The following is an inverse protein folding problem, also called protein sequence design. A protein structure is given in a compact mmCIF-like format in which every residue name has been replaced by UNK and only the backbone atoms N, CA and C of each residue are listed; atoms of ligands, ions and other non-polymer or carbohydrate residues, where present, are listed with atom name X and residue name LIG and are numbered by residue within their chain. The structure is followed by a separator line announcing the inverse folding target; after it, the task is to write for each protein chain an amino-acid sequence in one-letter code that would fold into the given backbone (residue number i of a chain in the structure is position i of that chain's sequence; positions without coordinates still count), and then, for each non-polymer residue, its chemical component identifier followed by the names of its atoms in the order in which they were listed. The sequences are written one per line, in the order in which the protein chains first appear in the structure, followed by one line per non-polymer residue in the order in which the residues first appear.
data_IF_889879553850
#
_entry.id   IF_889879553850
#
_cell.length_a   1.000
_cell.length_b   1.000
_cell.length_c   1.000
_cell.angle_alpha   90.00
_cell.angle_beta   90.00
_cell.angle_gamma   90.00
#
_symmetry.space_group_name_H-M   'P 1'
#
loop_
_entity.id
_entity.type
_entity.pdbx_description
1 polymer ?
#
# COMPACT_ATOMS: atom_id res chain seq x y z
N UNK A 1 1.14 -5.85 -0.99
CA UNK A 1 1.05 -4.21 -0.46
C UNK A 1 1.21 -4.81 1.52
N UNK A 2 2.60 -4.11 1.73
CA UNK A 2 2.73 -4.67 3.06
C UNK A 2 1.96 -3.70 4.19
N UNK A 3 1.13 -4.16 5.10
CA UNK A 3 0.73 -3.38 6.02
C UNK A 3 1.92 -3.69 7.68
N UNK A 4 1.85 -2.89 8.42
CA UNK A 4 2.47 -2.76 9.55
C UNK A 4 1.25 -2.38 10.39
N UNK A 5 1.75 -3.27 11.85
CA UNK A 5 1.04 -2.81 12.94
C UNK A 5 1.90 -2.29 14.28
N UNK A 6 1.63 -1.76 14.60
CA UNK A 6 2.32 -0.19 15.23
C UNK A 6 1.72 -0.02 16.87
N UNK A 7 2.06 -1.02 17.78
CA UNK A 7 1.78 -0.61 19.17
C UNK A 7 1.89 0.76 19.79
N UNK A 8 0.71 1.67 19.94
CA UNK A 8 1.56 3.08 20.43
C UNK A 8 2.76 2.87 21.54
N UNK A 9 3.35 3.73 21.72
CA UNK A 9 4.52 4.07 22.64
C UNK A 9 4.11 4.62 24.19
N UNK A 10 2.86 5.46 24.00
CA UNK A 10 2.26 5.91 25.22
C UNK A 10 0.84 5.66 25.59
N UNK A 11 0.41 5.32 26.18
CA UNK A 11 -1.35 5.27 26.33
C UNK A 11 -2.14 5.17 27.82
N UNK A 12 -3.05 6.13 28.07
CA UNK A 12 -3.81 6.32 29.19
C UNK A 12 -4.54 6.85 29.12
N UNK A 13 -6.00 6.65 30.28
CA UNK A 13 -6.73 7.72 30.67
C UNK A 13 -6.60 8.27 31.37
N UNK A 14 -7.26 9.82 31.50
CA UNK A 14 -7.32 10.55 32.25
C UNK A 14 -8.88 10.57 32.78
N UNK A 15 -8.70 11.23 34.04
CA UNK A 15 -9.83 11.20 34.46
C UNK A 15 -10.46 12.84 35.39
N UNK A 16 -11.38 13.33 34.86
CA UNK A 16 -11.51 14.82 35.43
C UNK A 16 -12.20 14.74 36.93
N UNK A 17 -12.69 13.43 37.26
CA UNK A 17 -13.02 13.26 38.90
C UNK A 17 -11.58 13.12 39.41
N UNK A 18 -10.47 12.59 39.30
CA UNK A 18 -9.39 12.28 39.87
C UNK A 18 -8.16 13.21 38.64
N UNK A 19 -8.09 14.39 39.14
CA UNK A 19 -7.68 15.45 38.10
C UNK A 19 -6.39 15.10 38.09
N UNK A 20 -5.57 14.80 39.31
CA UNK A 20 -4.05 14.68 39.22
C UNK A 20 -3.61 13.16 39.65
N UNK A 21 -4.49 12.58 39.18
CA UNK A 21 -4.09 11.37 39.65
C UNK A 21 -3.43 10.51 37.81
N UNK A 22 -2.47 9.94 37.83
CA UNK A 22 -1.92 9.05 36.78
C UNK A 22 -2.52 7.96 36.91
N UNK A 23 -2.76 7.42 35.46
CA UNK A 23 -3.22 6.10 35.56
C UNK A 23 -2.12 4.89 34.42
N UNK A 24 -1.31 5.19 33.63
CA UNK A 24 -0.73 4.88 32.44
C UNK A 24 -0.36 3.52 32.55
N UNK A 25 0.11 3.01 34.03
CA UNK A 25 -0.05 1.64 34.16
C UNK A 25 -1.46 0.57 34.22
N UNK A 26 -2.14 0.95 33.84
CA UNK A 26 -3.73 0.43 33.92
C UNK A 26 -3.81 0.08 32.70
N UNK A 27 -4.23 -1.64 32.96
CA UNK A 27 -4.40 -2.24 31.81
C UNK A 27 -6.10 -1.65 30.69
N UNK A 28 -6.13 -1.22 30.77
CA UNK A 28 -7.61 -0.12 30.40
C UNK A 28 -7.67 1.26 30.06
N UNK A 29 -8.30 2.03 29.29
CA UNK A 29 -8.14 2.89 28.27
C UNK A 29 -10.05 3.17 28.69
N UNK A 30 -10.29 4.40 28.94
CA UNK A 30 -11.57 5.04 29.18
C UNK A 30 -12.01 6.15 28.74
N UNK A 31 -13.14 5.89 27.49
CA UNK A 31 -13.89 7.62 27.23
C UNK A 31 -15.38 7.66 27.33
N UNK A 32 -15.50 8.61 27.97
CA UNK A 32 -17.38 8.90 28.29
C UNK A 32 -17.35 9.99 29.25
N UNK A 33 -18.03 9.68 30.01
CA UNK A 33 -18.84 10.31 31.15
C UNK A 33 -19.64 9.35 32.11
N UNK A 34 -18.69 9.50 33.92
CA UNK A 34 -19.81 8.09 33.90
C UNK A 34 -20.76 8.94 35.06
N UNK A 35 -21.14 8.97 36.46
CA UNK A 35 -22.38 9.23 37.11
C UNK A 35 -22.34 11.00 37.20
N UNK A 36 -21.07 11.41 37.73
CA UNK A 36 -21.58 13.23 37.66
C UNK A 36 -21.16 14.36 36.35
N UNK A 37 -20.79 15.24 36.52
CA UNK A 37 -21.29 16.54 35.62
C UNK A 37 -19.64 16.75 35.53
N UNK A 38 -18.64 16.82 35.96
CA UNK A 38 -17.23 16.59 35.80
C UNK A 38 -16.32 15.19 36.14
N UNK A 39 -16.89 14.15 35.81
CA UNK A 39 -16.39 13.02 36.08
C UNK A 39 -16.20 12.76 34.45
N UNK A 40 -15.71 13.23 33.00
CA UNK A 40 -15.36 12.84 32.03
C UNK A 40 -13.91 12.09 31.92
N UNK A 41 -14.17 11.32 31.00
CA UNK A 41 -13.18 9.95 30.84
C UNK A 41 -12.29 10.29 29.48
N UNK A 42 -10.87 10.64 29.26
CA UNK A 42 -10.48 10.71 27.49
C UNK A 42 -8.98 10.04 27.55
N UNK A 43 -9.05 9.32 26.81
CA UNK A 43 -7.82 8.15 26.25
C UNK A 43 -7.47 8.67 25.40
N UNK A 44 -5.95 8.73 25.90
CA UNK A 44 -4.57 9.48 24.99
C UNK A 44 -3.76 8.06 24.30
N UNK A 45 -3.16 7.98 22.87
CA UNK A 45 -2.85 7.47 22.50
C UNK A 45 -1.39 7.92 21.74
N UNK A 46 -0.27 7.52 21.53
CA UNK A 46 0.79 8.37 20.92
C UNK A 46 1.63 6.63 20.13
N UNK A 47 1.69 6.90 19.27
CA UNK A 47 2.54 5.97 17.86
C UNK A 47 4.21 6.35 17.35
N UNK A 48 4.91 5.97 17.56
CA UNK A 48 6.07 6.13 16.91
C UNK A 48 6.46 5.68 15.57
N UNK A 49 6.58 6.60 14.26
CA UNK A 49 6.49 5.88 12.86
C UNK A 49 7.75 5.20 12.10
N UNK A 50 8.68 6.06 13.96
CA UNK A 50 10.17 6.31 13.01
C UNK A 50 10.75 4.89 13.05
N UNK A 51 10.93 4.34 11.79
CA UNK A 51 11.78 3.04 11.52
C UNK A 51 11.42 1.71 11.66
N UNK A 52 9.57 2.09 11.87
CA UNK A 52 8.63 1.29 11.38
C UNK A 52 8.05 1.32 9.91
N UNK A 53 7.98 2.42 9.52
CA UNK A 53 7.62 2.60 7.88
C UNK A 53 9.16 2.88 7.25
N UNK A 54 9.68 2.32 5.99
CA UNK A 54 10.47 3.44 5.34
C UNK A 54 10.47 4.54 5.09
N UNK A 55 11.40 5.35 4.56
CA UNK A 55 11.59 6.65 4.67
C UNK A 55 10.88 6.86 2.95
N UNK A 56 10.26 7.75 2.74
CA UNK A 56 9.81 8.04 1.90
C UNK A 56 8.63 7.42 1.09
N UNK A 57 7.72 6.04 1.86
CA UNK A 57 7.14 5.36 1.55
C UNK A 57 5.38 6.09 1.28
N UNK A 58 4.58 5.68 0.43
CA UNK A 58 3.71 6.24 0.35
C UNK A 58 2.71 5.56 1.35
N UNK A 59 2.06 6.38 2.17
CA UNK A 59 0.85 5.75 3.06
C UNK A 59 -0.16 5.79 2.35
N UNK A 60 -0.72 4.51 2.33
CA UNK A 60 -2.60 4.48 1.79
C UNK A 60 -3.33 4.81 2.09
N UNK A 61 -3.14 4.01 3.54
CA UNK A 61 -4.18 4.13 4.44
C UNK A 61 -3.77 3.61 5.58
N UNK A 62 -4.40 4.40 7.03
CA UNK A 62 -3.89 3.77 8.02
C UNK A 62 -4.85 3.89 8.97
N UNK A 63 -6.14 2.82 9.90
CA UNK A 63 -6.63 2.54 10.76
C UNK A 63 -6.03 2.20 12.29
N UNK A 64 -6.65 3.01 12.97
CA UNK A 64 -6.40 2.85 14.14
C UNK A 64 -7.21 1.90 15.19
N UNK A 65 -7.10 0.60 15.68
CA UNK A 65 -7.56 -0.75 16.01
C UNK A 65 -7.46 -0.36 17.54
N UNK A 66 -8.70 -0.78 18.27
CA UNK A 66 -9.03 -0.72 19.65
C UNK A 66 -10.15 -1.94 20.05
N UNK A 67 -9.91 -2.40 21.12
CA UNK A 67 -10.42 -3.75 21.15
C UNK A 67 -11.73 -2.90 22.19
N UNK A 68 -12.58 -3.37 22.09
CA UNK A 68 -13.75 -2.94 23.12
C UNK A 68 -14.10 -3.68 24.15
N UNK A 69 -14.18 -3.45 25.58
CA UNK A 69 -14.22 -5.00 26.44
C UNK A 69 -15.67 -4.24 27.53
N UNK A 70 -15.77 -2.81 27.19
CA UNK A 70 -16.78 -2.33 27.94
C UNK A 70 -17.71 -1.23 26.78
N UNK A 71 -18.97 -1.40 27.14
CA UNK A 71 -19.84 -0.42 26.90
C UNK A 71 -21.02 -0.28 27.66
N UNK A 72 -21.44 1.41 28.74
CA UNK A 72 -22.16 1.03 29.63
C UNK A 72 -23.71 1.00 29.28
N UNK A 73 -23.92 1.98 28.01
CA UNK A 73 -25.10 1.88 27.54
C UNK A 73 -24.98 1.29 25.98
N UNK A 74 -26.34 0.54 26.74
CA UNK A 74 -26.61 -0.45 25.08
C UNK A 74 -27.32 0.37 24.06
N UNK A 75 -27.25 -0.17 23.22
CA UNK A 75 -27.85 0.64 22.05
C UNK A 75 -28.89 1.24 21.98
N UNK A 76 -30.03 0.37 22.70
CA UNK A 76 -31.33 0.49 22.85
C UNK A 76 -31.51 2.28 24.11
N UNK A 77 -30.49 2.20 24.82
CA UNK A 77 -30.49 3.04 26.25
C UNK A 77 -29.60 3.95 25.22
N UNK A 78 -28.88 4.25 24.52
CA UNK A 78 -28.82 5.28 24.03
C UNK A 78 -27.87 5.22 22.47
N UNK A 79 -27.96 5.51 21.16
CA UNK A 79 -27.85 5.47 20.00
C UNK A 79 -27.51 6.38 19.18
N UNK A 80 -26.94 7.06 18.49
CA UNK A 80 -25.58 6.66 18.09
C UNK A 80 -24.27 6.89 19.70
N UNK A 81 -23.84 6.25 19.50
CA UNK A 81 -22.61 6.65 20.80
C UNK A 81 -21.33 7.15 19.89
N UNK A 82 -21.53 8.56 19.90
CA UNK A 82 -20.11 8.81 19.02
C UNK A 82 -18.97 9.16 19.94
N UNK A 83 -18.09 8.17 19.28
CA UNK A 83 -16.20 9.09 19.77
C UNK A 83 -15.49 9.39 18.81
N UNK A 84 -15.05 11.09 18.86
CA UNK A 84 -14.64 11.67 18.24
C UNK A 84 -12.65 11.39 18.41
N UNK A 85 -11.97 11.55 17.75
CA UNK A 85 -10.62 11.38 17.73
C UNK A 85 -9.87 12.77 17.51
N UNK A 86 -9.04 13.18 18.57
CA UNK A 86 -8.65 14.26 18.33
C UNK A 86 -7.23 14.75 18.46
N UNK A 87 -6.80 15.68 17.77
CA UNK A 87 -4.91 15.36 17.81
C UNK A 87 -4.13 16.26 19.03
N UNK A 88 -3.41 16.04 19.35
CA UNK A 88 -2.67 16.68 20.60
C UNK A 88 -1.93 18.08 20.02
N UNK A 89 -2.36 19.21 20.57
CA UNK A 89 -1.50 19.86 20.43
C UNK A 89 0.16 19.98 20.83
N UNK A 90 0.18 19.51 22.26
CA UNK A 90 1.53 18.91 22.54
C UNK A 90 1.82 17.48 22.65
N UNK A 91 3.45 17.36 22.81
CA UNK A 91 3.87 15.99 22.81
C UNK A 91 3.52 15.34 24.13
N UNK A 92 3.65 14.24 24.88
CA UNK A 92 3.45 13.71 26.19
C UNK A 92 3.93 12.47 25.97
N UNK A 93 3.88 12.40 27.40
CA UNK A 93 4.57 11.01 28.16
C UNK A 93 3.51 10.27 29.28
N UNK A 94 3.02 9.04 28.63
CA UNK A 94 2.25 8.23 29.82
C UNK A 94 2.28 8.34 31.44
N UNK A 95 3.50 8.57 31.03
CA UNK A 95 4.08 8.39 33.70
C UNK A 95 3.97 9.52 34.12
N UNK A 96 3.73 10.78 33.13
CA UNK A 96 3.80 12.01 33.16
C UNK A 96 2.26 12.68 33.45
N UNK A 97 1.81 12.63 32.91
CA UNK A 97 0.22 13.32 32.10
C UNK A 97 -0.77 12.95 33.26
N UNK A 98 -2.01 13.86 33.35
CA UNK A 98 -2.98 13.50 34.03
C UNK A 98 -3.91 14.59 33.38
N UNK A 99 -5.20 14.66 34.20
CA UNK A 99 -6.00 15.42 33.62
C UNK A 99 -5.94 16.92 33.58
N UNK A 100 -5.23 17.57 34.63
CA UNK A 100 -4.90 19.07 34.61
C UNK A 100 -3.59 19.91 33.86
N UNK A 101 -2.76 18.32 33.62
CA UNK A 101 -1.75 18.78 32.55
C UNK A 101 -1.59 18.03 30.89
N UNK A 102 -2.80 17.46 30.66
CA UNK A 102 -2.96 16.83 29.53
C UNK A 102 -2.64 18.09 28.28
N UNK A 103 -2.07 17.36 27.06
CA UNK A 103 -2.08 18.56 26.51
C UNK A 103 -3.48 18.64 25.89
N UNK A 104 -3.54 20.47 25.40
CA UNK A 104 -4.82 21.17 24.50
C UNK A 104 -5.25 19.85 23.55
N UNK A 105 -6.64 20.01 22.60
CA UNK A 105 -7.31 19.77 22.03
C UNK A 105 -7.25 20.23 20.47
N UNK A 106 -6.96 19.46 19.40
CA UNK A 106 -6.96 19.88 18.25
C UNK A 106 -8.36 18.97 17.35
N UNK A 107 -9.34 19.81 17.14
CA UNK A 107 -10.28 19.02 16.51
C UNK A 107 -10.28 18.35 15.42
N UNK A 108 -11.04 17.28 15.01
CA UNK A 108 -10.33 16.54 13.58
C UNK A 108 -11.45 15.87 12.89
N UNK A 109 -11.69 15.42 11.58
CA UNK A 109 -12.81 15.07 11.59
C UNK A 109 -12.95 13.74 11.77
N UNK A 110 -12.17 12.65 12.17
CA UNK A 110 -12.29 11.53 12.57
C UNK A 110 -13.46 10.95 14.10
N UNK A 111 -14.07 10.11 13.68
CA UNK A 111 -15.05 9.56 14.47
C UNK A 111 -15.30 8.33 14.71
N UNK A 112 -16.13 7.41 15.13
CA UNK A 112 -16.64 6.39 15.06
C UNK A 112 -18.17 6.10 16.33
N UNK A 113 -18.81 5.55 15.68
CA UNK A 113 -20.36 5.26 16.14
C UNK A 113 -20.08 3.38 17.13
N UNK A 114 -19.89 3.76 18.07
CA UNK A 114 -19.43 2.59 19.02
C UNK A 114 -20.81 1.79 18.76
N UNK A 115 -21.22 0.57 18.45
CA UNK A 115 -22.43 -0.22 18.89
C UNK A 115 -22.18 -1.47 19.82
N UNK A 116 -23.57 -1.91 20.22
CA UNK A 116 -23.46 -3.46 20.75
C UNK A 116 -22.41 -4.28 20.35
N UNK A 117 -22.55 -5.18 19.70
CA UNK A 117 -21.47 -5.72 18.44
C UNK A 117 -20.59 -5.77 18.61
N UNK A 118 -19.89 -4.09 18.65
CA UNK A 118 -18.27 -4.07 18.90
C UNK A 118 -17.67 -4.20 20.35
N UNK A 119 -18.65 -4.94 21.43
CA UNK A 119 -17.96 -5.52 22.74
C UNK A 119 -17.30 -6.65 22.07
N UNK A 120 -16.26 -6.96 22.76
CA UNK A 120 -15.18 -8.01 22.69
C UNK A 120 -14.63 -8.59 21.03
N UNK A 121 -14.79 -6.90 20.70
CA UNK A 121 -14.14 -6.78 19.57
C UNK A 121 -13.16 -5.56 19.08
N UNK A 122 -12.74 -5.79 17.43
CA UNK A 122 -12.03 -4.65 17.53
C UNK A 122 -12.67 -3.49 16.82
N UNK A 123 -13.00 -2.29 17.46
CA UNK A 123 -13.35 -0.85 16.41
C UNK A 123 -12.12 -0.73 15.39
N UNK A 124 -12.60 -0.35 14.24
CA UNK A 124 -11.81 0.38 13.05
C UNK A 124 -11.73 1.57 13.08
N UNK A 125 -10.73 2.93 12.58
CA UNK A 125 -11.41 4.99 13.04
C UNK A 125 -9.87 4.62 11.76
N UNK A 126 -10.56 5.02 10.97
CA UNK A 126 -9.97 5.41 9.63
C UNK A 126 -9.14 6.89 9.88
N UNK A 127 -7.81 7.13 9.86
CA UNK A 127 -7.57 8.00 10.96
C UNK A 127 -6.05 8.43 9.55
N UNK A 128 -6.16 8.21 7.91
CA UNK A 128 -4.94 7.84 7.35
C UNK A 128 -4.60 9.31 6.93
N UNK A 129 -5.34 10.20 6.78
CA UNK A 129 -4.74 11.32 6.47
C UNK A 129 -4.12 11.92 8.06
N UNK A 130 -4.21 12.37 8.55
CA UNK A 130 -3.17 12.72 10.01
C UNK A 130 -2.08 11.49 10.19
N UNK A 131 -2.31 10.59 9.91
CA UNK A 131 -0.73 9.91 9.85
C UNK A 131 -0.08 9.86 8.54
N UNK A 132 -0.79 10.05 7.70
CA UNK A 132 0.40 10.43 6.36
C UNK A 132 0.84 11.63 6.90
N UNK A 133 0.19 12.78 7.97
CA UNK A 133 0.70 14.29 8.09
C UNK A 133 1.64 14.29 8.66
N UNK A 134 2.02 13.32 9.62
CA UNK A 134 2.61 12.79 10.63
C UNK A 134 4.36 12.33 10.50
N UNK A 135 3.65 11.30 8.90
CA UNK A 135 4.92 10.50 7.83
C UNK A 135 5.50 11.40 7.53
N UNK A 136 5.18 12.74 6.58
CA UNK A 136 5.88 13.62 5.97
C UNK A 136 6.42 14.84 6.39
N UNK A 137 6.24 14.47 8.05
CA UNK A 137 6.32 15.73 8.99
C UNK A 137 5.34 17.14 8.56
N UNK A 138 4.55 17.37 7.86
CA UNK A 138 3.98 18.33 7.83
C UNK A 138 3.19 18.68 9.10
N UNK A 139 2.76 18.06 10.38
CA UNK A 139 2.50 18.39 11.27
C UNK A 139 3.28 17.35 12.74
N UNK A 140 3.69 17.89 14.27
CA UNK A 140 3.96 17.24 14.88
C UNK A 140 3.35 15.56 15.16
N UNK A 141 4.13 14.77 15.53
CA UNK A 141 3.44 13.34 16.05
C UNK A 141 3.30 14.00 17.03
N UNK A 142 1.72 14.72 18.09
CA UNK A 142 1.73 14.69 19.52
C UNK A 142 0.91 13.56 19.97
N UNK A 143 0.69 12.57 19.22
CA UNK A 143 -0.42 11.32 19.49
C UNK A 143 -1.88 12.24 19.15
N UNK A 144 -2.89 11.75 20.21
CA UNK A 144 -4.26 11.58 19.66
C UNK A 144 -4.96 11.56 20.99
N UNK A 145 -6.13 12.40 20.95
CA UNK A 145 -6.71 11.96 22.21
C UNK A 145 -8.32 11.03 21.62
N UNK A 146 -9.10 10.05 22.54
CA UNK A 146 -10.04 10.17 22.55
C UNK A 146 -11.66 10.88 22.93
N UNK A 147 -12.42 11.31 22.72
CA UNK A 147 -13.28 11.92 23.45
C UNK A 147 -14.59 11.80 22.98
N UNK A 148 -15.61 11.57 23.77
CA UNK A 148 -17.18 11.09 23.60
C UNK A 148 -17.76 12.55 23.29
N UNK A 149 -18.29 13.01 21.77
CA UNK A 149 -19.18 13.77 21.75
C UNK A 149 -20.19 14.01 22.99
N UNK A 150 -20.77 13.23 23.41
CA UNK A 150 -21.99 13.52 24.04
C UNK A 150 -21.88 13.66 25.72
N UNK A 151 -22.20 14.75 26.31
CA UNK A 151 -22.44 14.92 27.31
C UNK A 151 -23.07 14.19 28.08
N UNK A 152 -23.23 12.73 28.32
CA UNK A 152 -24.18 11.77 28.43
C UNK A 152 -23.43 11.08 29.67
N UNK A 153 -24.36 11.12 31.11
CA UNK A 153 -23.76 10.42 31.79
C UNK A 153 -23.71 8.74 31.96
N UNK A 154 -22.77 7.80 32.86
CA UNK A 154 -23.10 6.73 32.43
C UNK A 154 -22.77 5.71 31.22
N UNK A 155 -21.90 6.48 30.34
CA UNK A 155 -21.49 6.75 29.28
C UNK A 155 -20.09 5.83 28.59
N UNK A 156 -19.54 5.09 29.34
CA UNK A 156 -18.66 4.64 29.25
C UNK A 156 -18.00 3.82 28.56
N UNK A 157 -17.30 3.83 27.44
CA UNK A 157 -16.79 3.51 25.81
C UNK A 157 -15.63 2.51 27.26
N UNK A 158 -15.10 1.71 27.35
CA UNK A 158 -13.66 0.98 27.73
C UNK A 158 -13.19 -0.17 26.73
N UNK A 159 -11.67 0.38 26.48
CA UNK A 159 -11.00 -0.52 25.49
C UNK A 159 -9.52 -0.86 26.28
N UNK A 160 -9.23 -2.14 25.48
CA UNK A 160 -7.34 -2.32 26.34
C UNK A 160 -6.82 -1.72 26.31
N UNK A 161 -5.73 -1.56 26.95
CA UNK A 161 -4.21 -0.64 27.03
C UNK A 161 -2.63 -1.86 26.68
N UNK A 162 -1.92 -1.10 26.33
CA UNK A 162 -0.58 -2.00 26.16
C UNK A 162 -0.12 -2.61 27.11
N UNK A 163 -1.11 -2.65 28.91
CA UNK A 163 -0.37 -3.17 29.84
C UNK A 163 -1.48 -4.45 29.98
N UNK A 164 -2.08 -4.61 29.05
CA UNK A 164 -3.46 -6.23 29.23
C UNK A 164 -2.88 -6.54 29.00
N UNK A 165 -2.38 -7.93 29.68
CA UNK A 165 -1.84 -9.25 29.36
C UNK A 165 -1.78 -10.40 28.30
N UNK A 166 -3.21 -10.20 27.78
CA UNK A 166 -3.29 -10.85 26.10
C UNK A 166 -3.08 -9.99 24.75
N UNK A 167 -2.09 -10.26 24.55
CA UNK A 167 -0.90 -9.33 23.12
C UNK A 167 -2.33 -8.63 22.39
N UNK A 168 -2.85 -10.47 21.54
CA UNK A 168 -4.13 -9.91 20.67
C UNK A 168 -5.24 -9.17 20.48
N UNK A 169 -5.33 -8.90 21.94
CA UNK A 169 -6.24 -7.51 22.41
C UNK A 169 -5.74 -6.07 22.88
N UNK A 170 -4.55 -5.60 22.32
CA UNK A 170 -4.12 -4.31 22.63
C UNK A 170 -4.33 -3.77 21.75
N UNK A 171 -4.13 -2.30 21.46
CA UNK A 171 -4.22 -1.17 20.59
C UNK A 171 -2.98 -1.25 19.99
N UNK A 172 -3.36 -1.12 18.53
CA UNK A 172 -2.69 -0.36 17.44
C UNK A 172 -3.34 -0.07 16.50
N UNK A 173 -1.87 0.54 15.53
CA UNK A 173 -2.11 1.04 14.03
C UNK A 173 -1.59 0.43 13.70
N UNK A 174 -3.05 0.37 12.46
CA UNK A 174 -2.29 -0.78 11.06
C UNK A 174 -2.37 0.43 9.95
N UNK A 175 -0.87 0.12 9.09
CA UNK A 175 -0.97 1.24 8.27
C UNK A 175 -0.31 0.45 7.10
N UNK A 176 -1.08 0.70 5.88
CA UNK A 176 -0.84 0.09 4.86
C UNK A 176 -0.10 0.91 4.15
N UNK A 177 0.98 0.51 3.18
CA UNK A 177 1.82 1.70 2.41
C UNK A 177 2.52 0.95 1.12
N UNK A 178 2.87 1.76 0.36
CA UNK A 178 4.17 1.31 -0.63
C UNK A 178 5.25 1.96 -0.78
N UNK A 179 6.45 0.76 -0.86
CA UNK A 179 7.90 1.61 -1.04
C UNK A 179 7.48 2.67 -2.36
N UNK A 180 8.38 3.55 -1.69
CA UNK A 180 8.97 4.42 -2.80
C UNK A 180 9.93 3.43 -3.85
N UNK A 181 10.29 3.43 -4.62
CA UNK A 181 11.43 2.87 -5.36
C UNK A 181 12.91 3.20 -5.33
N UNK A 182 13.13 3.77 -4.06
CA UNK A 182 14.74 4.20 -3.52
C UNK A 182 15.19 3.68 -2.08
N UNK A 183 13.78 2.97 -1.65
CA UNK A 183 13.98 2.74 -0.21
C UNK A 183 14.39 1.31 0.09
N UNK A 184 13.62 0.13 -1.38
CA UNK A 184 14.37 -1.19 -1.36
C UNK A 184 15.83 -1.75 -1.38
N UNK A 185 16.29 -0.52 -1.77
CA UNK A 185 18.03 -0.69 -2.09
C UNK A 185 18.69 -0.19 -0.61
N UNK A 186 18.30 -0.03 0.34
CA UNK A 186 18.61 0.66 1.57
C UNK A 186 18.74 -0.43 2.65
N UNK A 187 18.02 -1.55 2.67
CA UNK A 187 17.93 -1.95 3.68
C UNK A 187 18.01 -3.95 2.64
N UNK A 188 19.17 -4.61 3.19
CA UNK A 188 19.05 -5.85 3.30
C UNK A 188 18.74 -6.67 4.21
N UNK A 189 17.79 -7.66 4.52
CA UNK A 189 17.84 -8.66 5.02
C UNK A 189 19.17 -9.35 5.29
N UNK A 190 19.09 -8.93 7.09
CA UNK A 190 20.16 -9.98 7.48
C UNK A 190 20.03 -11.35 7.01
N UNK A 191 20.26 -12.11 6.63
CA UNK A 191 20.02 -13.80 5.98
C UNK A 191 20.86 -14.19 7.69
N UNK A 192 19.33 -14.35 8.70
CA UNK A 192 20.08 -15.67 9.68
C UNK A 192 19.88 -16.90 9.69
N UNK A 193 21.22 -17.18 8.99
CA UNK A 193 21.46 -18.60 9.04
C UNK A 193 20.89 -19.53 10.04
N UNK A 194 19.87 -19.57 10.29
CA UNK A 194 18.97 -21.26 11.23
C UNK A 194 19.67 -22.21 10.77
N UNK A 195 20.05 -22.93 11.67
CA UNK A 195 20.05 -24.50 11.64
C UNK A 195 19.34 -25.21 11.97
N UNK A 196 17.76 -24.98 12.16
CA UNK A 196 16.97 -26.03 12.18
C UNK A 196 16.72 -27.00 11.06
N UNK A 197 15.77 -28.14 11.03
CA UNK A 197 15.67 -28.93 9.77
C UNK A 197 14.37 -28.92 9.13
N UNK A 198 14.17 -29.23 8.16
CA UNK A 198 13.09 -28.77 6.90
C UNK A 198 11.84 -29.27 7.29
N UNK A 199 11.36 -29.12 7.97
CA UNK A 199 9.52 -29.49 8.20
C UNK A 199 8.83 -28.21 7.98
N UNK A 200 9.22 -27.35 8.10
CA UNK A 200 7.90 -25.55 7.67
C UNK A 200 8.47 -24.87 6.52
N UNK A 201 9.25 -25.37 5.80
CA UNK A 201 9.70 -24.24 4.82
C UNK A 201 8.54 -23.77 3.73
N UNK A 202 7.23 -24.22 4.08
CA UNK A 202 6.23 -24.23 2.83
C UNK A 202 4.44 -23.34 3.32
N UNK A 203 5.03 -22.30 3.45
CA UNK A 203 3.60 -21.28 3.84
C UNK A 203 4.87 -19.18 3.59
N UNK A 204 5.82 -19.48 2.77
CA UNK A 204 5.91 -17.69 2.19
C UNK A 204 6.19 -17.89 0.74
N UNK A 205 4.86 -18.43 -0.13
CA UNK A 205 4.44 -18.02 -1.40
C UNK A 205 3.12 -16.49 -1.25
N UNK A 206 3.78 -15.84 -1.11
CA UNK A 206 2.15 -14.57 -0.83
C UNK A 206 2.42 -13.51 -1.64
N UNK A 207 1.85 -13.43 -2.73
CA UNK A 207 2.13 -12.15 -4.38
C UNK A 207 2.92 -11.12 -3.63
N UNK A 208 4.41 -11.53 -4.35
CA UNK A 208 4.92 -10.21 -5.32
C UNK A 208 4.33 -9.77 -6.03
N UNK A 209 3.97 -8.38 -5.93
CA UNK A 209 3.73 -7.44 -7.53
C UNK A 209 4.55 -7.78 -8.10
N UNK A 210 4.29 -8.19 -9.46
CA UNK A 210 5.52 -8.13 -10.25
C UNK A 210 5.45 -7.29 -11.01
N UNK A 211 6.01 -6.36 -12.24
CA UNK A 211 5.63 -5.43 -13.01
C UNK A 211 7.22 -5.00 -13.38
N UNK A 212 7.00 -4.77 -15.38
CA UNK A 212 8.42 -4.41 -15.90
C UNK A 212 7.55 -3.25 -17.07
N UNK A 213 8.75 -2.42 -16.80
CA UNK A 213 7.92 -1.71 -18.10
C UNK A 213 9.71 -1.71 -18.78
N UNK A 214 9.93 -2.10 -20.38
CA UNK A 214 10.94 -2.76 -20.65
C UNK A 214 10.74 -1.82 -22.52
N UNK A 215 11.28 -0.88 -22.89
CA UNK A 215 11.15 -0.49 -24.18
C UNK A 215 12.08 0.32 -24.81
N UNK A 216 12.20 0.32 -25.91
CA UNK A 216 13.32 1.19 -26.94
C UNK A 216 13.03 2.39 -27.33
N UNK A 217 14.35 2.79 -27.67
CA UNK A 217 14.58 4.28 -28.08
C UNK A 217 15.89 4.73 -29.64
N UNK A 218 16.17 3.75 -29.85
CA UNK A 218 16.88 3.11 -30.54
C UNK A 218 16.59 3.12 -31.98
N UNK A 219 16.58 3.66 -33.07
CA UNK A 219 16.37 3.30 -34.56
C UNK A 219 16.51 1.63 -34.71
N UNK A 220 15.16 0.64 -34.73
CA UNK A 220 15.45 -0.28 -35.40
C UNK A 220 14.87 -1.09 -36.65
N UNK A 221 14.91 -1.97 -37.11
CA UNK A 221 14.78 -2.46 -38.02
C UNK A 221 13.96 -3.97 -38.02
N UNK A 222 13.03 -3.88 -38.01
CA UNK A 222 12.76 -5.85 -37.56
C UNK A 222 12.01 -6.36 -38.50
N UNK A 223 13.10 -7.79 -39.08
CA UNK A 223 12.58 -8.39 -40.26
C UNK A 223 11.05 -9.05 -39.92
N UNK A 224 10.69 -9.55 -41.17
CA UNK A 224 9.34 -10.34 -40.86
C UNK A 224 10.12 -11.37 -39.90
N UNK A 225 8.72 -11.93 -38.79
CA UNK A 225 9.20 -12.87 -38.01
C UNK A 225 10.20 -12.97 -37.50
N UNK A 226 10.57 -11.72 -37.08
CA UNK A 226 11.73 -11.22 -36.00
C UNK A 226 11.27 -10.40 -34.59
N UNK A 227 12.15 -10.89 -34.00
CA UNK A 227 11.58 -9.75 -32.43
C UNK A 227 11.99 -8.71 -32.28
N UNK A 228 11.33 -7.54 -31.76
CA UNK A 228 11.56 -6.44 -31.34
C UNK A 228 12.40 -5.97 -30.33
N UNK A 229 14.00 -5.92 -30.48
CA UNK A 229 14.87 -5.56 -29.13
C UNK A 229 14.76 -4.40 -28.55
N UNK A 230 14.67 -4.24 -27.22
CA UNK A 230 15.03 -3.40 -26.39
C UNK A 230 15.56 -3.04 -26.19
N UNK A 231 16.48 -1.47 -26.10
CA UNK A 231 17.79 -1.30 -25.45
C UNK A 231 17.78 -0.61 -24.12
N UNK A 232 16.09 -0.37 -23.26
CA UNK A 232 16.06 -0.33 -22.41
C UNK A 232 15.20 -1.25 -21.55
N UNK A 233 15.89 -0.73 -20.48
CA UNK A 233 14.81 -0.94 -18.89
C UNK A 233 14.00 0.69 -18.13
N UNK A 234 12.96 0.01 -17.62
CA UNK A 234 12.03 1.54 -16.89
C UNK A 234 12.12 0.93 -15.53
N UNK A 235 11.05 0.83 -15.02
CA UNK A 235 10.61 0.31 -13.67
C UNK A 235 10.30 -0.43 -14.28
N UNK A 236 10.56 -1.70 -12.95
CA UNK A 236 10.59 -3.28 -13.04
C UNK A 236 10.70 -3.34 -11.42
N UNK A 237 10.31 -4.59 -11.30
CA UNK A 237 9.76 -4.98 -10.27
C UNK A 237 9.11 -7.13 -9.98
N UNK A 238 9.99 -7.46 -8.84
CA UNK A 238 9.66 -8.72 -8.78
C UNK A 238 10.62 -9.39 -9.56
N UNK A 239 10.70 -10.59 -10.13
CA UNK A 239 11.56 -11.37 -10.81
C UNK A 239 11.60 -11.21 -12.13
N UNK A 240 10.93 -10.56 -12.96
CA UNK A 240 10.67 -10.62 -14.17
C UNK A 240 12.28 -9.86 -14.31
N UNK A 241 12.96 -10.75 -16.00
CA UNK A 241 13.97 -9.70 -15.86
C UNK A 241 14.22 -9.94 -17.65
N UNK A 242 14.70 -8.65 -18.04
CA UNK A 242 15.40 -8.79 -19.19
C UNK A 242 16.84 -7.77 -19.72
N UNK A 243 17.47 -8.19 -20.50
CA UNK A 243 18.80 -8.14 -20.74
C UNK A 243 19.03 -6.66 -21.93
N UNK A 244 19.16 -5.59 -21.60
CA UNK A 244 19.28 -4.53 -22.72
C UNK A 244 19.77 -5.34 -24.09
N UNK A 245 19.65 -4.57 -25.37
CA UNK A 245 19.73 -4.87 -26.40
C UNK A 245 19.48 -6.40 -26.61
N UNK A 246 18.03 -6.46 -26.09
CA UNK A 246 17.83 -8.45 -26.35
C UNK A 246 16.53 -8.08 -26.58
N UNK A 247 15.31 -9.15 -27.05
CA UNK A 247 14.60 -9.09 -27.04
C UNK A 247 13.62 -9.89 -26.18
N UNK A 248 14.33 -11.20 -25.17
CA UNK A 248 13.71 -11.98 -24.58
C UNK A 248 13.64 -11.38 -23.04
N UNK A 249 12.28 -11.24 -22.80
CA UNK A 249 12.22 -10.80 -21.40
C UNK A 249 11.54 -11.87 -20.90
N UNK A 250 12.44 -12.57 -19.67
CA UNK A 250 11.94 -13.76 -18.93
C UNK A 250 11.02 -13.75 -17.75
N UNK A 251 10.09 -14.26 -17.58
CA UNK A 251 8.92 -14.22 -16.84
C UNK A 251 8.94 -15.57 -15.05
N UNK A 252 9.90 -15.31 -14.39
CA UNK A 252 9.95 -16.30 -13.71
C UNK A 252 8.87 -17.72 -12.95
N UNK A 253 7.75 -16.54 -12.59
CA UNK A 253 7.17 -17.32 -11.63
C UNK A 253 5.71 -17.16 -12.03
N UNK A 254 4.86 -18.34 -11.42
CA UNK A 254 3.63 -18.60 -12.10
C UNK A 254 2.67 -17.72 -11.97
N UNK A 255 1.83 -17.57 -12.73
CA UNK A 255 0.21 -16.76 -12.13
C UNK A 255 -0.03 -16.12 -13.68
N UNK A 256 -1.30 -15.26 -13.39
CA UNK A 256 -1.73 -14.11 -14.65
C UNK A 256 -1.45 -13.38 -15.05
N UNK A 257 -0.47 -12.67 -15.92
CA UNK A 257 0.17 -11.59 -16.71
C UNK A 257 -0.80 -11.01 -17.39
N UNK A 258 -1.29 -9.88 -17.59
CA UNK A 258 -1.37 -8.80 -18.21
C UNK A 258 -0.03 -8.38 -19.05
N UNK A 259 -0.10 -8.29 -20.38
CA UNK A 259 0.64 -7.69 -21.19
C UNK A 259 0.26 -6.65 -21.88
N UNK A 260 1.25 -5.39 -22.23
CA UNK A 260 0.66 -4.25 -22.91
C UNK A 260 1.67 -4.02 -23.79
N UNK A 261 1.19 -3.38 -24.96
CA UNK A 261 2.62 -3.05 -26.13
C UNK A 261 2.16 -2.27 -26.88
N UNK A 262 3.27 -1.21 -27.09
CA UNK A 262 3.40 -0.32 -28.06
C UNK A 262 4.30 -0.51 -29.41
N UNK A 263 4.08 0.17 -30.07
CA UNK A 263 5.02 0.22 -31.37
C UNK A 263 4.39 1.38 -32.62
N UNK A 264 5.62 2.40 -32.92
CA UNK A 264 5.71 3.27 -33.62
C UNK A 264 6.20 2.81 -35.15
N UNK A 265 5.42 2.70 -36.25
CA UNK A 265 5.98 2.19 -37.26
C UNK A 265 5.14 3.88 -38.77
N UNK A 266 5.76 3.66 -39.64
CA UNK A 266 5.29 4.35 -40.81
C UNK A 266 4.91 3.73 -42.18
N UNK A 267 4.60 2.52 -41.95
CA UNK A 267 4.54 1.52 -43.14
C UNK A 267 3.36 0.56 -42.18
N UNK A 268 2.18 -0.32 -43.00
CA UNK A 268 1.05 -1.22 -42.29
C UNK A 268 2.17 -2.06 -41.45
N UNK A 269 1.44 -2.27 -39.98
CA UNK A 269 2.30 -3.36 -39.23
C UNK A 269 1.29 -4.11 -38.22
N UNK A 270 2.20 -4.89 -37.99
CA UNK A 270 1.69 -5.77 -36.79
C UNK A 270 2.16 -6.50 -36.19
N UNK A 271 2.19 -6.33 -34.76
CA UNK A 271 2.84 -7.05 -33.35
C UNK A 271 1.80 -7.87 -33.17
N UNK A 272 2.45 -8.90 -32.09
CA UNK A 272 2.21 -10.22 -31.40
C UNK A 272 3.13 -10.54 -30.58
N UNK A 273 2.72 -11.00 -29.11
CA UNK A 273 3.34 -11.62 -28.26
C UNK A 273 3.79 -13.25 -28.48
N UNK A 274 4.91 -13.32 -28.49
CA UNK A 274 5.66 -15.03 -28.84
C UNK A 274 5.87 -15.53 -27.48
N UNK A 275 6.24 -16.90 -26.66
CA UNK A 275 5.85 -17.03 -25.79
C UNK A 275 7.33 -18.29 -26.38
N UNK A 276 8.21 -18.53 -25.74
CA UNK A 276 9.27 -19.74 -25.87
C UNK A 276 10.10 -20.00 -27.64
N UNK A 277 10.12 -18.61 -27.90
CA UNK A 277 10.20 -17.91 -29.41
C UNK A 277 9.23 -18.84 -30.44
N UNK A 278 8.68 -19.45 -30.01
CA UNK A 278 7.59 -20.65 -30.95
C UNK A 278 5.74 -20.13 -31.08
N UNK A 279 5.41 -19.83 -29.89
CA UNK A 279 3.97 -20.13 -30.19
C UNK A 279 3.34 -18.43 -30.25
N UNK A 280 2.92 -17.95 -31.03
CA UNK A 280 2.17 -16.79 -30.93
C UNK A 280 0.91 -16.73 -30.07
N UNK A 281 1.01 -16.20 -29.12
CA UNK A 281 -0.31 -15.97 -27.92
C UNK A 281 -1.94 -15.83 -28.69
N UNK A 282 -2.40 -16.14 -28.23
CA UNK A 282 -3.94 -16.37 -29.12
C UNK A 282 -4.60 -14.97 -28.89
N UNK A 283 -4.89 -13.76 -29.96
CA UNK A 283 -5.67 -12.99 -29.36
C UNK A 283 -4.30 -11.33 -29.22
N UNK A 284 -3.40 -11.85 -29.28
CA UNK A 284 -2.63 -10.88 -29.10
C UNK A 284 -1.80 -10.24 -30.30
N UNK A 285 -2.43 -10.48 -31.44
CA UNK A 285 -1.89 -9.74 -32.84
C UNK A 285 -2.71 -8.64 -33.08
N UNK A 286 -2.20 -7.96 -32.73
CA UNK A 286 -2.58 -6.15 -33.31
C UNK A 286 -2.03 -5.14 -34.42
N UNK A 287 -2.72 -5.25 -35.46
CA UNK A 287 -1.95 -4.24 -36.45
C UNK A 287 -3.06 -3.48 -36.73
N UNK A 288 -2.35 -1.98 -37.71
CA UNK A 288 -2.53 -1.23 -37.92
C UNK A 288 -2.28 -0.88 -39.66
N UNK A 289 -3.04 -0.58 -41.07
CA UNK A 289 -2.51 -0.60 -42.12
C UNK A 289 -3.25 0.79 -42.22
N UNK A 290 -2.34 1.50 -43.01
CA UNK A 290 -2.40 2.81 -44.01
C UNK A 290 -3.68 2.63 -45.19
N UNK A 291 -4.35 3.70 -44.77
CA UNK A 291 -5.69 3.50 -45.78
C UNK A 291 -5.22 4.82 -46.88
N UNK A 292 -3.93 5.00 -47.10
CA UNK A 292 -4.22 5.90 -47.63
C UNK A 292 -2.49 6.13 -48.06
N UNK A 293 -1.81 6.10 -48.92
CA UNK A 293 -0.29 6.56 -49.09
C UNK A 293 0.36 7.44 -48.93
N UNK A 294 -0.40 7.98 -47.86
CA UNK A 294 1.02 9.26 -47.09
C UNK A 294 1.42 8.54 -46.14
N UNK A 295 2.47 8.35 -46.18
CA UNK A 295 3.53 7.50 -45.10
C UNK A 295 3.55 8.14 -43.97
N UNK A 296 2.67 8.46 -43.19
CA UNK A 296 2.66 9.05 -41.76
C UNK A 296 3.30 7.88 -40.72
N UNK A 297 3.74 8.10 -39.90
CA UNK A 297 4.03 7.17 -38.34
C UNK A 297 2.85 7.53 -37.87
N UNK A 298 2.41 5.81 -37.34
CA UNK A 298 0.77 5.26 -36.66
C UNK A 298 1.65 4.51 -35.53
N UNK A 299 0.78 4.51 -34.66
CA UNK A 299 1.07 4.25 -33.09
C UNK A 299 -0.19 3.46 -32.92
N UNK A 300 0.89 1.80 -33.07
CA UNK A 300 0.08 0.44 -32.58
C UNK A 300 -0.29 0.43 -30.84
N UNK A 301 -1.27 0.30 -30.67
CA UNK A 301 -1.40 -0.53 -29.09
C UNK A 301 -2.24 -1.86 -29.01
N UNK A 302 -1.41 -2.80 -28.41
CA UNK A 302 -2.37 -4.16 -28.37
C UNK A 302 -1.67 -4.32 -26.37
N UNK A 303 -2.50 -5.72 -26.23
CA UNK A 303 -2.86 -6.02 -24.56
C UNK A 303 -3.13 -7.49 -25.05
N UNK A 304 -2.49 -8.54 -23.62
CA UNK A 304 -3.21 -9.85 -23.85
C UNK A 304 -3.50 -10.26 -22.18
N UNK A 305 -3.71 -11.11 -21.83
CA UNK A 305 -3.77 -11.96 -20.48
C UNK A 305 -2.82 -12.74 -20.51
N UNK A 306 -1.92 -13.92 -20.31
CA UNK A 306 -1.23 -14.74 -20.61
C UNK A 306 -1.34 -15.34 -18.80
N UNK A 307 -1.40 -16.61 -18.95
CA UNK A 307 -1.09 -17.63 -17.89
C UNK A 307 0.57 -18.30 -17.95
N UNK A 308 0.86 -17.83 -16.89
CA UNK A 308 2.61 -18.11 -16.88
C UNK A 308 2.65 -19.78 -16.25
N UNK A 309 3.53 -20.44 -16.40
CA UNK A 309 3.18 -22.35 -16.42
C UNK A 309 4.42 -21.79 -14.80
N UNK A 310 4.22 -22.72 -13.48
CA UNK A 310 5.27 -23.63 -13.44
C UNK A 310 6.89 -23.59 -13.48
N UNK A 311 7.82 -22.80 -13.18
CA UNK A 311 9.13 -22.98 -14.43
C UNK A 311 9.31 -21.37 -14.88
N UNK A 312 8.68 -20.56 -15.07
CA UNK A 312 8.27 -19.47 -15.62
C UNK A 312 8.28 -19.53 -17.51
N UNK A 313 8.05 -18.59 -18.07
CA UNK A 313 8.27 -18.52 -19.25
C UNK A 313 9.32 -17.44 -19.92
N UNK A 314 9.47 -17.21 -21.40
CA UNK A 314 10.12 -16.05 -21.95
C UNK A 314 8.91 -15.44 -23.30
N UNK A 315 8.82 -14.72 -22.87
CA UNK A 315 8.42 -13.72 -24.16
C UNK A 315 9.04 -12.85 -24.82
N UNK A 316 8.06 -12.41 -26.22
CA UNK A 316 9.22 -11.59 -27.32
C UNK A 316 7.82 -10.67 -27.69
N UNK A 317 8.29 -9.56 -28.28
CA UNK A 317 7.21 -8.98 -29.30
C UNK A 317 7.77 -8.73 -30.48
N UNK A 318 6.57 -9.85 -31.27
CA UNK A 318 7.34 -10.28 -32.82
C UNK A 318 6.87 -9.34 -33.77
N UNK A 319 7.45 -8.75 -34.53
CA UNK A 319 6.96 -8.53 -35.79
C UNK A 319 5.67 -9.16 -37.21
N UNK A 320 4.90 -9.74 -36.78
CA UNK A 320 4.14 -10.85 -37.84
C UNK A 320 3.17 -10.12 -38.97
N UNK A 321 4.10 -8.86 -39.06
CA UNK A 321 3.27 -8.59 -40.41
C UNK A 321 3.67 -8.79 -41.93
N UNK A 322 4.28 -9.70 -42.02
CA UNK A 322 5.11 -10.64 -43.61
C UNK A 322 5.73 -9.80 -44.04
N UNK A 323 6.05 -8.71 -43.63
CA UNK A 323 6.94 -7.54 -44.03
C UNK A 323 7.73 -6.96 -43.18
N UNK A 324 8.87 -6.27 -43.29
CA UNK A 324 10.00 -5.39 -42.37
C UNK A 324 9.69 -4.74 -42.33
N UNK A 325 9.80 -4.56 -40.68
CA UNK A 325 9.02 -2.55 -39.90
C UNK A 325 10.10 -2.27 -39.79
N UNK A 326 10.12 -0.82 -39.75
CA UNK A 326 10.97 0.15 -39.62
C UNK A 326 10.18 0.99 -37.92
N UNK A 327 11.22 1.06 -36.90
CA UNK A 327 10.87 1.36 -35.69
C UNK A 327 11.70 2.99 -35.89
N UNK A 328 11.08 3.55 -36.24
CA UNK A 328 12.03 4.96 -36.40
C UNK A 328 11.85 5.84 -34.98
N UNK A 329 12.71 7.02 -34.83
CA UNK A 329 13.25 7.77 -33.69
C UNK A 329 13.04 9.18 -34.10
N UNK A 330 12.60 10.46 -33.23
CA UNK A 330 12.33 11.72 -33.63
C UNK A 330 11.05 11.54 -34.01
N UNK A 331 10.10 10.92 -34.03
CA UNK A 331 8.63 11.18 -34.43
C UNK A 331 8.09 11.94 -33.76
N UNK A 332 7.60 13.47 -34.78
CA UNK A 332 6.67 14.47 -34.24
C UNK A 332 7.27 15.27 -33.38
N UNK A 333 8.85 15.13 -33.28
CA UNK A 333 9.82 16.14 -32.47
C UNK A 333 11.66 16.14 -32.84
N UNK A 334 11.52 17.16 -31.73
CA UNK A 334 13.15 16.96 -32.07
C UNK A 334 14.10 16.11 -30.63
N UNK A 335 13.27 15.49 -29.42
CA UNK A 335 13.61 14.53 -29.12
C UNK A 335 13.40 13.63 -28.72
N UNK A 336 14.40 12.20 -28.88
CA UNK A 336 13.76 11.02 -29.23
C UNK A 336 13.04 10.31 -28.33
N UNK A 337 11.76 9.90 -29.34
CA UNK A 337 10.86 8.90 -28.45
C UNK A 337 11.15 7.24 -28.54
N UNK A 338 10.05 6.94 -27.90
CA UNK A 338 9.90 5.75 -27.79
C UNK A 338 9.02 5.23 -29.00
N UNK A 339 9.80 4.25 -29.79
CA UNK A 339 9.44 3.63 -30.67
C UNK A 339 8.51 2.21 -30.44
N UNK A 340 9.14 1.83 -29.37
CA UNK A 340 8.72 0.40 -28.81
C UNK A 340 8.44 0.57 -27.23
N UNK A 341 7.35 0.01 -26.73
CA UNK A 341 7.92 -0.42 -25.29
C UNK A 341 6.37 -1.83 -25.11
N UNK A 342 6.53 -2.20 -23.81
CA UNK A 342 6.01 -3.13 -22.77
C UNK A 342 6.06 -3.09 -22.14
N UNK A 343 4.76 -3.42 -21.39
CA UNK A 343 4.39 -2.87 -19.87
C UNK A 343 4.00 -4.24 -19.43
N UNK A 344 4.40 -5.44 -18.53
CA UNK A 344 3.82 -6.62 -17.95
C UNK A 344 3.52 -6.12 -16.29
N UNK A 345 2.21 -6.90 -16.28
CA UNK A 345 1.79 -6.46 -14.84
C UNK A 345 1.39 -7.55 -14.55
N UNK A 346 1.71 -8.46 -13.29
CA UNK A 346 1.11 -9.52 -12.61
C UNK A 346 -0.18 -9.74 -12.23
N UNK A 347 -1.32 -10.31 -12.70
CA UNK A 347 -2.70 -10.33 -11.82
C UNK A 347 -2.77 -11.37 -10.59
N UNK A 348 -2.25 -12.43 -10.93
CA UNK A 348 -2.66 -13.57 -9.67
C UNK A 348 -0.86 -14.33 -9.04
#
# INVERSE_FOLDING_TARGET
MPFVQIPPTDNIYISQFFPNKNFGKLTTLLTGKYLKSNDAYRSLLKFDLSNVIPSESIILYAALKLFVYRKDKTDSQFSPQIINVYANTNNFSQNEITWNNAPELDQTQYSIKIEDKDINNFINIDITSIVISWFYNIIPNNGITLVSMHNIINSIIGYRSTEWSISDQRPFLNVQYEYTKNDLCANPIEVINSTDPPEHANLMETSSNAYAYIYNIAAETVPTDSDVIFDNNGVMTGDISHTTNTASIFIPKPGDYKIEFLTTATTNSQFAIVIDDTTIVSGSAYGVALLSTLGFAHQSQGQVIIAVPNGGLTITLRNVSGSTITLNVNNGGTSIDCNASIMITRLS
#
